data_IF_841109033269
#
_entry.id   IF_841109033269
#
_cell.length_a   1.000
_cell.length_b   1.000
_cell.length_c   1.000
_cell.angle_alpha   90.00
_cell.angle_beta   90.00
_cell.angle_gamma   90.00
#
_symmetry.space_group_name_H-M   'P 1'
#
loop_
_entity.id
_entity.type
_entity.pdbx_description
1 polymer ?
#
# COMPACT_ATOMS: atom_id res chain seq x y z
N UNK A 1 20.39 6.00 -9.83
CA UNK A 1 19.25 6.24 -9.11
C UNK A 1 18.71 4.90 -8.73
N UNK A 2 18.82 4.39 -7.45
CA UNK A 2 18.49 3.00 -7.00
C UNK A 2 16.70 2.56 -7.88
N UNK A 3 16.69 1.25 -8.40
CA UNK A 3 15.91 0.90 -8.70
C UNK A 3 14.72 0.59 -7.45
N UNK A 4 13.67 1.89 -7.69
CA UNK A 4 12.54 1.61 -6.40
C UNK A 4 11.71 0.33 -6.75
N UNK A 5 11.96 -0.63 -5.50
CA UNK A 5 11.02 -2.16 -5.58
C UNK A 5 10.39 -2.33 -4.97
N UNK A 6 9.16 -2.32 -5.21
CA UNK A 6 8.05 -2.34 -4.20
C UNK A 6 8.00 -4.29 -3.79
N UNK A 7 7.62 -4.56 -2.62
CA UNK A 7 7.67 -6.02 -2.27
C UNK A 7 5.54 -5.98 -2.17
N UNK A 8 5.91 -7.23 -2.23
CA UNK A 8 4.16 -7.94 -2.29
C UNK A 8 3.38 -7.49 -1.51
N UNK A 9 3.54 -7.67 -0.27
CA UNK A 9 2.63 -7.03 1.21
C UNK A 9 3.01 -5.36 0.92
N UNK A 10 3.64 -4.71 0.44
CA UNK A 10 3.39 -2.90 -0.06
C UNK A 10 2.88 -3.02 -1.35
N UNK A 11 2.90 -3.45 -2.14
CA UNK A 11 1.60 -3.57 -3.22
C UNK A 11 0.27 -3.83 -2.56
N UNK A 12 0.15 -4.58 -1.92
CA UNK A 12 -1.63 -5.14 -1.44
C UNK A 12 -2.30 -3.66 -0.68
N UNK A 13 -1.41 -3.90 0.60
CA UNK A 13 -1.09 -2.43 1.27
C UNK A 13 -1.50 -1.15 0.35
N UNK A 14 -0.84 -0.53 -0.87
CA UNK A 14 -1.10 0.07 -1.56
C UNK A 14 -2.10 0.38 -2.42
N UNK A 15 -3.03 -0.87 -2.54
CA UNK A 15 -3.95 -1.27 -3.62
C UNK A 15 -5.21 -1.16 -2.75
N UNK A 16 -5.11 -1.50 -1.47
CA UNK A 16 -6.35 -1.13 -0.51
C UNK A 16 -6.41 0.05 -0.95
N UNK A 17 -5.75 0.94 -0.57
CA UNK A 17 -5.59 2.25 -0.36
C UNK A 17 -5.63 2.83 -1.69
N UNK A 18 -5.27 2.78 -2.47
CA UNK A 18 -5.40 3.07 -4.12
C UNK A 18 -6.28 4.30 -4.24
N UNK A 19 -5.70 5.23 -4.78
CA UNK A 19 -6.48 6.38 -4.36
C UNK A 19 -6.34 7.08 -6.36
N UNK A 20 -7.11 8.02 -7.17
CA UNK A 20 -7.67 8.23 -8.65
C UNK A 20 -5.95 8.98 -8.57
N UNK A 21 -4.82 9.68 -7.76
CA UNK A 21 -3.65 9.92 -7.51
C UNK A 21 -2.64 9.17 -6.94
N UNK A 22 -1.33 9.32 -7.17
CA UNK A 22 0.00 9.19 -6.42
C UNK A 22 -0.17 9.81 -5.43
N UNK A 23 -0.48 10.84 -5.25
CA UNK A 23 -0.42 12.12 -3.87
C UNK A 23 -1.58 11.67 -3.09
N UNK A 24 -2.89 11.25 -3.72
CA UNK A 24 -4.22 11.09 -2.74
C UNK A 24 -3.86 9.87 -2.16
N UNK A 25 -3.48 8.49 -2.82
CA UNK A 25 -3.04 7.51 -1.81
C UNK A 25 -1.90 7.27 -1.00
N UNK A 26 -0.81 8.53 -1.15
CA UNK A 26 0.33 8.66 -0.29
C UNK A 26 -0.46 9.45 1.16
N UNK A 27 -1.11 10.46 0.82
CA UNK A 27 -2.16 11.44 2.34
C UNK A 27 -3.05 9.87 2.17
N UNK A 28 -3.77 8.96 2.03
CA UNK A 28 -4.36 8.33 2.45
C UNK A 28 -3.47 7.10 3.52
N UNK A 29 -2.31 6.58 2.97
CA UNK A 29 -1.43 6.00 3.73
C UNK A 29 -1.09 6.39 5.08
N UNK A 30 -0.73 7.72 4.94
CA UNK A 30 -0.05 8.48 6.15
C UNK A 30 -1.22 8.74 7.15
N UNK A 31 -2.61 8.57 6.47
CA UNK A 31 -3.61 9.12 7.92
C UNK A 31 -3.79 7.68 8.42
N UNK A 32 -3.61 6.92 7.77
CA UNK A 32 -3.72 5.45 8.50
C UNK A 32 -2.58 4.69 8.68
N UNK A 33 -1.68 5.49 8.61
CA UNK A 33 -0.24 5.19 9.65
C UNK A 33 -0.60 6.03 10.55
N UNK A 34 -1.11 6.67 10.16
CA UNK A 34 -1.48 7.81 11.99
C UNK A 34 -2.28 7.05 12.63
N UNK A 35 -3.57 6.76 12.50
CA UNK A 35 -4.76 6.26 13.13
C UNK A 35 -4.68 4.86 13.76
N UNK A 36 -3.00 3.87 12.99
CA UNK A 36 -3.08 2.34 13.19
C UNK A 36 -1.89 2.71 14.50
N UNK A 37 -0.94 3.76 14.22
CA UNK A 37 0.05 4.26 15.49
C UNK A 37 -0.68 4.49 17.09
N UNK A 38 -1.58 5.33 17.22
CA UNK A 38 -2.41 5.55 17.70
C UNK A 38 -3.45 4.48 19.08
N UNK A 39 -3.79 3.31 17.92
CA UNK A 39 -4.21 2.44 18.34
C UNK A 39 -3.60 1.07 18.42
N UNK A 40 -1.99 1.20 18.07
CA UNK A 40 -1.36 0.07 18.65
C UNK A 40 -0.88 -0.29 20.20
N UNK A 41 -1.62 -1.21 19.80
CA UNK A 41 -1.57 -2.39 21.34
C UNK A 41 -0.84 -3.41 21.19
N UNK A 42 -1.17 -4.08 20.29
CA UNK A 42 -0.38 -5.17 19.46
C UNK A 42 1.09 -5.17 18.56
N UNK A 43 1.97 -5.92 18.74
CA UNK A 43 3.34 -5.99 18.28
C UNK A 43 3.21 -7.09 17.01
N UNK A 44 1.99 -6.92 16.64
CA UNK A 44 1.88 -7.64 15.05
C UNK A 44 1.60 -6.44 14.10
N UNK A 45 1.12 -5.43 14.95
CA UNK A 45 0.58 -3.91 14.15
C UNK A 45 2.16 -3.39 13.80
N UNK A 46 2.83 -3.31 14.74
CA UNK A 46 4.15 -2.89 14.28
C UNK A 46 4.89 -3.23 12.70
N UNK A 47 4.78 -4.90 12.06
CA UNK A 47 4.60 -4.78 10.67
C UNK A 47 4.28 -4.81 10.32
N UNK A 48 2.48 -4.02 10.22
CA UNK A 48 2.10 -3.75 9.25
C UNK A 48 2.40 -2.07 9.16
N UNK A 49 2.69 -1.57 10.27
CA UNK A 49 3.10 0.26 10.51
C UNK A 49 4.41 0.11 9.89
N UNK A 50 5.24 -1.13 9.68
CA UNK A 50 6.62 -1.46 9.27
C UNK A 50 6.51 -0.77 7.73
N UNK A 51 5.55 -1.86 7.22
CA UNK A 51 4.97 -2.25 5.52
C UNK A 51 4.20 -1.05 4.96
N UNK A 52 3.63 0.01 5.60
CA UNK A 52 2.65 1.30 5.48
C UNK A 52 3.92 2.35 4.81
N UNK A 53 4.71 2.47 6.60
CA UNK A 53 5.66 3.42 6.31
C UNK A 53 6.74 2.95 4.69
N UNK A 54 7.16 2.02 4.95
CA UNK A 54 7.60 1.89 4.03
C UNK A 54 7.28 1.93 2.41
N UNK A 55 6.16 1.61 2.21
CA UNK A 55 4.96 1.78 0.99
C UNK A 55 5.13 3.02 0.53
N UNK A 56 4.56 3.80 1.41
CA UNK A 56 4.53 6.00 1.53
C UNK A 56 6.08 6.07 1.14
N UNK A 57 7.34 6.09 1.75
CA UNK A 57 8.94 6.18 1.34
C UNK A 57 8.93 5.78 -0.28
N UNK A 58 8.71 4.55 -0.31
CA UNK A 58 9.15 3.99 -1.91
C UNK A 58 8.08 4.92 -3.14
N UNK A 59 7.04 5.46 -2.87
CA UNK A 59 5.87 5.85 -3.23
C UNK A 59 6.48 7.59 -3.51
N UNK A 60 6.82 7.89 -2.71
CA UNK A 60 7.35 9.22 -2.40
C UNK A 60 8.75 9.27 -3.38
N UNK A 61 9.39 8.24 -3.39
CA UNK A 61 10.54 8.37 -4.41
C UNK A 61 10.58 7.89 -5.76
N UNK A 62 9.10 7.42 -6.35
CA UNK A 62 8.94 7.65 -7.53
C UNK A 62 7.71 8.64 -8.50
N UNK A 63 7.95 8.11 -9.54
CA UNK A 63 7.07 9.10 -10.53
C UNK A 63 5.85 9.01 -11.09
N UNK A 64 4.74 9.83 -11.50
CA UNK A 64 3.56 9.12 -11.57
C UNK A 64 2.79 8.30 -12.33
N UNK A 65 4.10 8.24 -13.58
CA UNK A 65 4.15 7.41 -14.69
C UNK A 65 4.23 5.95 -13.82
N UNK A 66 5.43 5.80 -12.74
CA UNK A 66 5.69 4.43 -12.59
C UNK A 66 4.70 4.03 -11.41
N UNK A 67 3.83 4.68 -10.58
CA UNK A 67 2.82 4.43 -10.33
C UNK A 67 1.29 4.03 -10.58
N UNK A 68 0.94 4.14 -11.93
CA UNK A 68 0.07 3.80 -12.44
C UNK A 68 0.61 2.95 -13.91
N UNK A 69 1.54 2.53 -13.50
CA UNK A 69 2.15 1.30 -14.21
C UNK A 69 1.88 0.54 -13.12
N UNK A 70 2.40 0.44 -11.94
CA UNK A 70 1.91 -0.88 -11.13
C UNK A 70 0.66 -1.49 -11.05
N UNK A 71 0.58 -2.92 -10.90
CA UNK A 71 -0.24 -3.97 -11.22
C UNK A 71 -1.15 -4.00 -10.23
N UNK A 72 -1.82 -3.00 -9.72
CA UNK A 72 -2.45 -2.62 -8.38
C UNK A 72 -3.73 -3.73 -8.59
N UNK A 73 -4.55 -3.78 -9.59
CA UNK A 73 -5.83 -4.81 -9.64
C UNK A 73 -5.81 -6.14 -9.19
N UNK A 74 -3.81 -6.63 -9.75
CA UNK A 74 -3.87 -7.76 -9.04
C UNK A 74 -3.81 -7.88 -7.69
N UNK A 75 -3.99 -7.04 -7.26
CA UNK A 75 -4.28 -7.04 -5.55
C UNK A 75 -5.19 -7.31 -5.10
N UNK A 76 -6.39 -6.96 -5.70
CA UNK A 76 -8.02 -6.13 -5.60
C UNK A 76 -8.31 -7.69 -5.76
N UNK A 77 -8.20 -8.20 -6.86
CA UNK A 77 -8.63 -9.33 -8.38
C UNK A 77 -8.75 -10.91 -7.13
N UNK A 78 -7.63 -10.57 -6.53
CA UNK A 78 -7.47 -11.82 -5.87
C UNK A 78 -8.28 -11.91 -4.44
N UNK A 79 -9.27 -10.61 -4.03
CA UNK A 79 -10.20 -11.08 -3.26
C UNK A 79 -11.22 -11.42 -3.88
N UNK A 80 -11.50 -11.14 -5.07
CA UNK A 80 -12.73 -11.64 -5.76
C UNK A 80 -12.79 -12.91 -6.73
N UNK A 81 -11.73 -13.39 -7.21
CA UNK A 81 -11.67 -14.63 -7.60
C UNK A 81 -12.33 -16.33 -6.14
N UNK A 82 -11.56 -15.44 -5.09
CA UNK A 82 -11.60 -16.68 -3.75
C UNK A 82 -12.70 -16.22 -3.34
N UNK A 83 -14.32 -15.27 -3.79
CA UNK A 83 -14.86 -15.42 -3.56
C UNK A 83 -16.56 -15.98 -4.16
N UNK A 84 -16.31 -16.62 -5.52
CA UNK A 84 -16.72 -17.34 -6.40
C UNK A 84 -15.96 -19.01 -6.58
N UNK A 85 -15.94 -19.67 -5.39
CA UNK A 85 -16.17 -21.07 -5.36
C UNK A 85 -17.34 -21.37 -4.58
N UNK A 86 -18.57 -21.49 -5.85
CA UNK A 86 -19.38 -22.42 -5.77
C UNK A 86 -19.90 -23.74 -5.28
#
# INVERSE_FOLDING_TARGET
>A
MSKVTFEEDELAVVALFQENTRKDTIDILKDTLEALEETKEDPLEDNLLETIASAISKLQMIEDKYYYSLDLNRYLNNLEDDAYEE
#
